data_IF_269923772880
#
_entry.id   IF_269923772880
#
_cell.length_a   1.000
_cell.length_b   1.000
_cell.length_c   1.000
_cell.angle_alpha   90.00
_cell.angle_beta   90.00
_cell.angle_gamma   90.00
#
_symmetry.space_group_name_H-M   'P 1'
#
loop_
_entity.id
_entity.type
_entity.pdbx_description
1 polymer ?
#
# COMPACT_ATOMS: atom_id res chain seq x y z
N UNK A 1 -15.52 42.28 -10.21
CA UNK A 1 -15.57 42.10 -9.04
C UNK A 1 -16.93 41.07 -9.39
N UNK A 2 -15.81 39.82 -9.57
CA UNK A 2 -16.71 38.21 -9.46
C UNK A 2 -16.87 38.09 -7.96
N UNK A 3 -17.70 37.41 -7.24
CA UNK A 3 -17.66 37.01 -5.71
C UNK A 3 -17.29 35.37 -6.00
N UNK A 4 -16.19 35.35 -5.10
CA UNK A 4 -15.46 34.07 -5.14
C UNK A 4 -16.29 33.43 -3.88
N UNK A 5 -17.70 32.68 -3.84
CA UNK A 5 -18.42 32.36 -3.69
C UNK A 5 -18.28 30.91 -3.71
N UNK A 6 -17.64 30.22 -3.54
CA UNK A 6 -18.03 28.49 -3.70
C UNK A 6 -19.37 28.40 -3.55
N UNK A 7 -19.93 26.90 -4.95
CA UNK A 7 -21.20 26.90 -5.04
C UNK A 7 -21.62 25.88 -3.76
N UNK A 8 -23.26 25.60 -3.97
CA UNK A 8 -23.74 25.43 -2.26
C UNK A 8 -23.83 23.20 -3.09
N UNK A 9 -23.34 23.04 -4.79
CA UNK A 9 -23.09 21.95 -4.74
C UNK A 9 -21.49 21.35 -5.04
N UNK A 10 -20.49 22.57 -4.36
CA UNK A 10 -19.21 21.75 -3.86
C UNK A 10 -19.43 21.53 -2.63
N UNK A 11 -20.39 21.84 -1.86
CA UNK A 11 -20.34 21.38 -0.57
C UNK A 11 -21.10 20.01 -0.59
N UNK A 12 -21.84 19.43 -1.72
CA UNK A 12 -22.46 17.94 -1.57
C UNK A 12 -21.76 17.05 -2.57
N UNK A 13 -20.47 17.54 -2.85
CA UNK A 13 -19.32 16.20 -2.81
C UNK A 13 -19.96 15.06 -2.35
N UNK A 14 -20.15 13.62 -2.81
CA UNK A 14 -20.17 12.54 -1.85
C UNK A 14 -18.68 12.14 -1.36
N UNK A 15 -17.50 11.73 -0.93
CA UNK A 15 -16.57 11.60 -0.61
C UNK A 15 -16.08 10.22 -1.45
N UNK A 16 -15.23 10.58 -1.80
CA UNK A 16 -14.75 9.60 -3.02
C UNK A 16 -13.19 8.61 -2.57
N UNK A 17 -13.51 7.50 -2.62
CA UNK A 17 -11.76 6.42 -2.54
C UNK A 17 -11.71 6.03 -3.73
N UNK A 18 -10.90 5.57 -3.84
CA UNK A 18 -9.97 4.83 -5.11
C UNK A 18 -8.86 3.98 -4.13
N UNK A 19 -9.57 2.48 -4.66
CA UNK A 19 -8.51 1.62 -4.37
C UNK A 19 -8.15 0.56 -5.73
N UNK A 20 -7.05 0.06 -5.53
CA UNK A 20 -6.13 -0.45 -6.80
C UNK A 20 -5.60 -1.53 -6.05
N UNK A 21 -5.55 -3.14 -6.66
CA UNK A 21 -4.05 -3.86 -6.20
C UNK A 21 -2.95 -3.94 -6.92
N UNK A 22 -2.00 -4.63 -6.37
CA UNK A 22 -0.86 -4.47 -7.22
C UNK A 22 0.02 -5.91 -6.50
N UNK A 23 0.98 -6.18 -7.32
CA UNK A 23 1.81 -7.43 -7.14
C UNK A 23 2.81 -6.43 -6.43
N UNK A 24 3.36 -6.91 -5.05
CA UNK A 24 4.67 -6.03 -4.53
C UNK A 24 5.57 -6.96 -4.51
N UNK A 25 6.67 -7.11 -4.91
CA UNK A 25 7.83 -7.98 -4.57
C UNK A 25 8.85 -7.60 -3.39
N UNK A 26 8.61 -8.27 -2.62
CA UNK A 26 9.51 -8.14 -1.11
C UNK A 26 10.79 -8.87 -1.31
N UNK A 27 11.95 -8.31 -1.72
CA UNK A 27 13.21 -8.50 -1.78
C UNK A 27 14.26 -8.89 -0.33
N UNK A 28 14.77 -9.85 -0.72
CA UNK A 28 15.83 -10.16 0.95
C UNK A 28 16.98 -11.19 0.19
N UNK A 29 18.01 -11.01 0.73
CA UNK A 29 19.14 -11.88 0.49
C UNK A 29 19.50 -13.01 1.39
N UNK A 30 19.46 -14.35 0.91
CA UNK A 30 19.83 -15.41 1.82
C UNK A 30 21.22 -16.13 1.00
N UNK A 31 21.92 -16.30 1.85
CA UNK A 31 23.39 -16.72 1.46
C UNK A 31 24.04 -15.86 0.30
N UNK A 32 24.07 -15.13 0.14
CA UNK A 32 24.53 -14.26 -0.72
C UNK A 32 23.59 -13.95 -1.80
N UNK A 33 22.63 -14.70 -1.98
CA UNK A 33 21.64 -14.26 -3.14
C UNK A 33 20.46 -13.86 -3.02
N UNK A 34 20.27 -13.13 -4.03
CA UNK A 34 18.95 -12.37 -4.32
C UNK A 34 17.63 -12.93 -4.11
N UNK A 35 16.83 -13.29 -3.14
CA UNK A 35 15.56 -13.89 -3.47
C UNK A 35 14.14 -12.77 -3.52
N UNK A 36 13.30 -12.61 -3.97
CA UNK A 36 12.01 -12.57 -3.58
C UNK A 36 10.65 -13.05 -3.38
N UNK A 37 9.97 -12.54 -2.86
CA UNK A 37 8.50 -13.09 -2.25
C UNK A 37 7.53 -11.82 -3.13
N UNK A 38 6.95 -12.43 -3.63
CA UNK A 38 5.59 -11.65 -4.17
C UNK A 38 3.84 -11.45 -3.43
N UNK A 39 3.31 -10.64 -3.35
CA UNK A 39 2.35 -10.75 -2.39
C UNK A 39 1.27 -9.53 -2.80
N UNK A 40 0.23 -9.74 -3.09
CA UNK A 40 -0.82 -8.77 -3.85
C UNK A 40 -1.43 -8.06 -2.60
N UNK A 41 -1.16 -6.63 -3.03
CA UNK A 41 -1.42 -5.28 -1.76
C UNK A 41 -2.69 -4.48 -2.42
N UNK A 42 -3.39 -4.43 -1.64
CA UNK A 42 -4.24 -3.27 -1.96
C UNK A 42 -4.19 -2.04 -1.24
N UNK A 43 -4.21 -0.69 -2.30
CA UNK A 43 -3.66 0.87 -2.22
C UNK A 43 -5.11 1.17 -2.04
N UNK A 44 -5.07 2.31 -1.54
CA UNK A 44 -6.13 3.73 -0.68
C UNK A 44 -5.65 4.77 -1.76
N UNK A 45 -6.37 5.42 -2.50
CA UNK A 45 -5.89 6.86 -3.48
C UNK A 45 -7.23 7.77 -2.79
N UNK A 46 -6.94 8.80 -2.26
CA UNK A 46 -8.41 9.81 -1.53
C UNK A 46 -8.41 10.98 -2.55
N UNK A 47 -7.70 10.57 -3.46
CA UNK A 47 -7.75 12.17 -5.09
C UNK A 47 -8.89 11.76 -5.88
N UNK A 48 -8.88 12.73 -6.78
CA UNK A 48 -9.65 12.78 -8.04
C UNK A 48 -9.02 11.64 -9.15
N UNK A 49 -9.92 11.35 -10.06
CA UNK A 49 -9.71 10.19 -11.18
C UNK A 49 -8.79 10.73 -12.11
N UNK A 50 -8.10 12.01 -11.91
CA UNK A 50 -7.67 12.56 -12.97
C UNK A 50 -5.98 12.22 -12.43
N UNK A 51 -5.87 12.42 -10.86
CA UNK A 51 -4.80 12.73 -10.56
C UNK A 51 -4.34 10.86 -10.28
N UNK A 52 -5.41 9.82 -10.52
CA UNK A 52 -5.22 8.77 -10.12
C UNK A 52 -4.50 8.19 -11.51
N UNK A 53 -5.01 8.66 -12.70
CA UNK A 53 -4.82 8.30 -14.04
C UNK A 53 -3.21 8.92 -14.39
N UNK A 54 -3.36 9.59 -14.07
CA UNK A 54 -2.10 10.60 -14.19
C UNK A 54 -0.65 9.93 -13.51
N UNK A 55 -0.99 9.34 -12.06
CA UNK A 55 0.00 8.32 -11.35
C UNK A 55 0.31 6.93 -11.69
N UNK A 56 -0.94 6.27 -11.63
CA UNK A 56 -0.81 5.16 -12.01
C UNK A 56 -1.17 4.34 -13.42
N UNK A 57 -1.77 5.47 -14.69
CA UNK A 57 -2.07 4.69 -15.64
C UNK A 57 -3.42 4.46 -15.82
N UNK A 58 -4.24 5.09 -16.83
CA UNK A 58 -4.78 4.42 -17.08
C UNK A 58 -5.47 2.66 -17.16
N UNK A 59 -4.46 1.86 -17.73
CA UNK A 59 -4.35 0.31 -17.76
C UNK A 59 -4.87 -0.40 -16.22
N UNK A 60 -4.24 0.47 -14.82
CA UNK A 60 -4.43 -0.30 -14.11
C UNK A 60 -5.89 -0.78 -13.50
N UNK A 61 -6.30 -1.78 -13.02
CA UNK A 61 -8.11 -1.56 -12.59
C UNK A 61 -7.91 -1.81 -11.60
N UNK A 62 -9.08 -0.26 -11.33
CA UNK A 62 -9.36 0.11 -9.76
C UNK A 62 -10.49 -0.03 -9.32
N UNK A 63 -11.08 -0.05 -7.90
CA UNK A 63 -12.41 0.19 -7.60
C UNK A 63 -12.64 1.96 -7.00
N UNK A 64 -13.90 2.10 -7.47
CA UNK A 64 -14.29 3.79 -6.63
C UNK A 64 -15.30 3.35 -6.18
N UNK A 65 -15.25 4.06 -4.67
CA UNK A 65 -16.29 4.09 -3.56
C UNK A 65 -16.91 5.47 -3.15
N UNK A 66 -18.14 5.36 -3.35
CA UNK A 66 -18.73 6.81 -2.75
C UNK A 66 -18.93 6.33 -1.56
N UNK A 67 -18.81 7.51 -0.71
CA UNK A 67 -19.45 7.89 0.89
C UNK A 67 -20.34 8.61 0.96
N UNK A 68 -21.24 8.54 1.69
CA UNK A 68 -22.20 10.14 2.10
C UNK A 68 -21.91 10.59 2.96
N UNK A 69 -20.57 9.87 3.86
CA UNK A 69 -20.10 10.28 5.25
C UNK A 69 -18.58 10.23 5.16
N UNK A 70 -17.62 11.27 5.55
CA UNK A 70 -16.58 10.93 6.03
C UNK A 70 -16.13 9.86 6.40
N UNK A 71 -16.83 9.36 7.84
CA UNK A 71 -16.73 8.49 8.91
C UNK A 71 -16.71 6.87 7.73
N UNK A 72 -17.68 6.53 6.89
CA UNK A 72 -17.47 6.01 6.51
C UNK A 72 -16.32 5.52 4.77
N UNK A 73 -15.73 6.67 4.96
CA UNK A 73 -14.76 6.37 4.09
C UNK A 73 -13.33 6.20 5.30
N UNK A 74 -13.35 6.77 6.10
CA UNK A 74 -12.37 6.72 7.73
C UNK A 74 -12.21 5.16 7.48
N UNK A 75 -13.09 4.20 8.23
CA UNK A 75 -13.31 2.75 8.16
C UNK A 75 -13.30 1.84 7.33
N UNK A 76 -13.22 2.58 6.07
CA UNK A 76 -13.06 1.67 4.79
C UNK A 76 -11.27 1.59 4.33
N UNK A 77 -10.87 3.05 4.61
CA UNK A 77 -9.36 3.11 4.89
C UNK A 77 -8.63 2.34 5.68
N UNK A 78 -9.08 2.48 7.00
CA UNK A 78 -8.23 1.84 8.03
C UNK A 78 -8.31 -0.28 8.01
N UNK A 79 -9.27 -0.35 7.43
CA UNK A 79 -9.58 -1.47 7.17
C UNK A 79 -8.72 -2.21 6.41
N UNK A 80 -8.49 -1.14 5.26
CA UNK A 80 -7.39 -1.71 3.89
C UNK A 80 -6.10 -1.62 4.35
N UNK A 81 -5.47 -1.01 5.06
CA UNK A 81 -4.58 -0.25 5.68
C UNK A 81 -3.57 -1.92 6.95
N UNK A 82 -4.97 -1.73 7.62
CA UNK A 82 -5.17 -3.18 8.81
C UNK A 82 -4.52 -4.27 7.72
N UNK A 83 -5.35 -4.46 6.70
CA UNK A 83 -5.30 -5.74 5.95
C UNK A 83 -3.74 -6.12 5.29
N UNK A 84 -3.35 -4.53 4.85
CA UNK A 84 -1.86 -4.56 4.36
C UNK A 84 -0.86 -4.64 5.07
N UNK A 85 -1.11 -4.64 6.48
CA UNK A 85 -0.37 -4.67 7.54
C UNK A 85 0.14 -5.89 7.78
N UNK A 86 -1.66 -6.68 8.24
CA UNK A 86 -1.45 -8.42 7.93
C UNK A 86 -0.43 -8.69 6.62
N UNK A 87 -0.80 -8.33 5.42
CA UNK A 87 0.10 -9.18 4.67
C UNK A 87 1.76 -9.11 4.81
N UNK A 88 1.93 -7.83 4.86
CA UNK A 88 3.57 -7.21 5.15
C UNK A 88 4.14 -8.02 6.65
N UNK A 89 3.64 -8.37 7.60
CA UNK A 89 3.68 -9.10 8.69
C UNK A 89 4.01 -10.42 8.29
N UNK A 90 2.98 -10.96 7.52
CA UNK A 90 2.75 -12.65 7.21
C UNK A 90 4.19 -13.06 6.30
N UNK A 91 4.65 -11.52 5.29
CA UNK A 91 5.71 -11.87 4.58
C UNK A 91 6.72 -11.81 4.62
N UNK A 92 7.09 -10.97 6.28
CA UNK A 92 7.80 -10.70 7.08
C UNK A 92 8.37 -12.07 7.91
N UNK A 93 7.68 -13.00 8.64
CA UNK A 93 7.69 -13.53 8.86
C UNK A 93 7.92 -14.90 7.92
N UNK A 94 7.40 -14.99 7.10
CA UNK A 94 8.12 -16.17 6.19
C UNK A 94 9.43 -15.81 5.45
N UNK A 95 9.77 -14.61 5.40
CA UNK A 95 11.35 -14.37 4.90
C UNK A 95 11.72 -14.57 6.52
N UNK A 96 12.14 -14.39 7.34
CA UNK A 96 12.59 -14.58 8.52
C UNK A 96 12.62 -16.04 8.94
N UNK A 97 11.80 -17.27 8.30
CA UNK A 97 11.22 -18.39 8.74
C UNK A 97 12.66 -18.92 7.77
N UNK A 98 12.51 -18.63 6.45
CA UNK A 98 13.80 -18.94 5.64
C UNK A 98 14.91 -18.63 5.59
N UNK A 99 15.31 -17.54 6.32
CA UNK A 99 16.04 -17.23 6.92
C UNK A 99 16.82 -18.42 8.31
N UNK A 100 15.86 -18.07 9.10
CA UNK A 100 16.32 -18.92 10.25
C UNK A 100 16.48 -20.20 10.43
N UNK A 101 16.20 -21.32 8.81
CA UNK A 101 16.88 -22.61 8.59
C UNK A 101 17.97 -22.33 7.67
N UNK A 102 18.51 -21.50 7.28
CA UNK A 102 20.23 -21.24 7.22
C UNK A 102 21.25 -21.13 8.14
N UNK A 103 21.27 -21.69 9.00
CA UNK A 103 22.01 -22.43 10.16
C UNK A 103 23.86 -21.76 9.17
N UNK A 104 24.33 -20.39 10.07
CA UNK A 104 25.99 -19.69 9.92
C UNK A 104 25.66 -18.70 10.58
N UNK A 105 25.51 -18.47 12.53
CA UNK A 105 25.57 -16.80 12.96
C UNK A 105 27.01 -17.46 12.87
N UNK A 106 27.91 -16.52 11.97
CA UNK A 106 29.15 -16.27 11.93
C UNK A 106 28.69 -14.81 12.63
N UNK A 107 29.53 -14.84 14.09
CA UNK A 107 29.26 -13.73 14.94
C UNK A 107 30.27 -12.49 14.09
N UNK A 108 30.26 -11.54 14.79
CA UNK A 108 31.20 -10.28 14.60
C UNK A 108 32.29 -10.96 14.26
N UNK A 109 32.84 -11.14 12.95
CA UNK A 109 34.15 -11.31 12.48
C UNK A 109 34.82 -9.40 12.43
N UNK A 110 35.42 -9.26 13.59
CA UNK A 110 36.15 -7.79 13.88
C UNK A 110 36.93 -8.55 13.46
N UNK A 111 37.66 -8.59 12.30
CA UNK A 111 38.76 -8.40 11.40
C UNK A 111 39.90 -6.73 11.84
N UNK A 112 40.29 -7.11 12.95
CA UNK A 112 41.76 -5.75 12.93
C UNK A 112 42.67 -6.69 12.82
N UNK A 113 43.38 -6.57 12.28
CA UNK A 113 44.64 -7.33 11.81
C UNK A 113 44.98 -8.37 10.29
#
# INVERSE_FOLDING_TARGET
MQNNGLTPEENRRPYKVITYTDDVAFKYTLKNEEKSIEEELTFVWEDTLESFFEEYGEDKPFKMYAFNRENEQKILIDRIEGTTDDVIEAVQEQIAGKMKFGFDFSGQLHNDD
#
